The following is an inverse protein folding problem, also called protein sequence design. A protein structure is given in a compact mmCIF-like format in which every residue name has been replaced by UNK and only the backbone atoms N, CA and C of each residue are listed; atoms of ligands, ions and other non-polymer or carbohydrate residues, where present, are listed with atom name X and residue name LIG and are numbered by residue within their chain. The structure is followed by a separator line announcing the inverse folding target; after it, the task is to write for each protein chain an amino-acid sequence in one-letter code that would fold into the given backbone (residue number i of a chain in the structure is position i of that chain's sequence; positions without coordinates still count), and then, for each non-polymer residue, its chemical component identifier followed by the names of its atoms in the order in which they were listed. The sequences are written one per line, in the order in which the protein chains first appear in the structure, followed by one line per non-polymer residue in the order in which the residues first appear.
data_IF_420064157420
#
_entry.id   IF_420064157420
#
_cell.length_a   1.000
_cell.length_b   1.000
_cell.length_c   1.000
_cell.angle_alpha   90.00
_cell.angle_beta   90.00
_cell.angle_gamma   90.00
#
_symmetry.space_group_name_H-M   'P 1'
#
loop_
_entity.id
_entity.type
_entity.pdbx_description
1 polymer ?
#
# COMPACT_ATOMS: atom_id res chain seq x y z
N UNK A 1 -11.20 12.16 -10.05
CA UNK A 1 -10.29 11.07 -9.37
C UNK A 1 -8.87 12.35 -10.41
N UNK A 2 -7.89 12.49 -9.68
CA UNK A 2 -6.87 12.98 -9.88
C UNK A 2 -5.52 12.64 -9.46
N UNK A 3 -4.41 12.32 -10.41
CA UNK A 3 -3.50 11.57 -10.44
C UNK A 3 -2.59 12.30 -9.85
N UNK A 4 -1.47 12.01 -9.36
CA UNK A 4 -0.49 13.50 -8.68
C UNK A 4 1.22 12.98 -8.72
N UNK A 5 1.93 13.28 -9.29
CA UNK A 5 3.11 13.23 -9.30
C UNK A 5 3.52 14.23 -8.17
N UNK A 6 3.95 13.29 -7.30
CA UNK A 6 4.69 13.76 -5.95
C UNK A 6 5.66 12.97 -4.91
N UNK A 7 6.67 13.47 -4.40
CA UNK A 7 6.87 14.72 -3.84
C UNK A 7 8.02 15.42 -4.82
N UNK A 8 8.47 16.50 -5.00
CA UNK A 8 9.12 17.40 -5.94
C UNK A 8 10.41 16.68 -6.53
N UNK A 9 10.49 15.90 -7.79
CA UNK A 9 11.45 15.16 -8.11
C UNK A 9 10.80 13.88 -8.96
N UNK A 10 9.63 13.26 -8.72
CA UNK A 10 8.99 12.20 -8.69
C UNK A 10 8.51 12.69 -10.17
N UNK A 11 8.76 11.38 -10.87
CA UNK A 11 8.17 11.35 -12.40
C UNK A 11 8.17 12.83 -13.11
N UNK A 12 6.81 13.47 -13.41
CA UNK A 12 6.73 15.19 -14.28
C UNK A 12 7.34 16.00 -13.25
N UNK A 13 6.97 15.79 -11.96
CA UNK A 13 7.16 16.95 -11.29
C UNK A 13 9.33 17.40 -10.99
N UNK A 14 9.50 17.83 -11.63
CA UNK A 14 10.22 18.71 -11.46
C UNK A 14 11.04 20.01 -10.66
N UNK A 15 12.26 19.76 -10.13
CA UNK A 15 12.39 20.57 -9.26
C UNK A 15 13.82 20.28 -8.58
N UNK A 16 13.99 20.79 -7.41
CA UNK A 16 15.00 20.31 -5.77
C UNK A 16 14.50 19.46 -4.88
N UNK A 17 14.39 18.44 -4.43
CA UNK A 17 14.10 18.08 -3.39
C UNK A 17 14.11 18.47 -2.36
N UNK A 18 13.47 19.21 -1.88
CA UNK A 18 13.90 19.79 0.34
C UNK A 18 13.18 19.39 1.59
N UNK A 19 12.79 18.47 1.32
CA UNK A 19 11.46 17.30 2.20
C UNK A 19 12.78 16.90 2.89
N UNK A 20 12.67 17.20 4.12
CA UNK A 20 13.45 16.18 5.45
C UNK A 20 12.15 15.15 6.06
N UNK A 21 10.99 15.19 5.85
CA UNK A 21 10.05 14.46 6.07
C UNK A 21 8.60 15.05 5.72
N UNK A 22 7.51 14.16 5.97
CA UNK A 22 6.01 14.08 5.52
C UNK A 22 5.55 15.19 5.79
N UNK A 23 5.59 16.13 6.70
CA UNK A 23 5.23 16.96 6.96
C UNK A 23 5.33 18.48 6.06
N UNK A 24 6.58 18.53 5.20
CA UNK A 24 7.17 19.68 4.45
C UNK A 24 6.38 18.85 2.87
N UNK A 25 6.51 18.11 2.64
CA UNK A 25 5.85 16.94 1.68
C UNK A 25 4.00 17.59 1.82
N UNK A 26 3.77 17.35 2.48
CA UNK A 26 2.18 17.45 3.33
C UNK A 26 1.54 18.80 2.37
N UNK A 27 2.49 19.66 3.45
CA UNK A 27 2.77 21.59 2.78
C UNK A 27 2.70 21.65 1.62
N UNK A 28 3.56 20.78 1.13
CA UNK A 28 3.90 21.68 -0.52
C UNK A 28 2.55 20.72 -1.56
N UNK A 29 2.06 19.39 -0.98
CA UNK A 29 0.94 19.15 -1.54
C UNK A 29 0.07 19.92 -1.37
N UNK A 30 -0.84 19.94 -0.24
CA UNK A 30 -2.00 21.23 0.00
C UNK A 30 -1.52 22.62 -0.52
N UNK A 31 -0.46 23.26 -0.98
CA UNK A 31 -0.45 24.49 -1.48
C UNK A 31 -0.76 24.11 -3.22
N UNK A 32 -0.10 22.85 -3.67
CA UNK A 32 -0.33 22.74 -4.98
C UNK A 32 -1.65 22.20 -5.34
N UNK A 33 -2.43 21.45 -3.78
CA UNK A 33 -4.00 21.17 -4.46
C UNK A 33 -5.00 22.76 -4.46
N UNK A 34 -4.81 23.46 -3.75
CA UNK A 34 -5.59 24.32 -3.23
C UNK A 34 -5.27 25.25 -4.80
N UNK A 35 -3.69 25.91 -5.34
CA UNK A 35 -3.92 26.03 -6.30
C UNK A 35 -4.89 25.49 -7.79
N UNK A 36 -4.22 24.45 -7.55
CA UNK A 36 -5.32 23.30 -8.61
C UNK A 36 -6.91 23.81 -8.39
N UNK A 37 -7.23 23.82 -7.12
CA UNK A 37 -8.65 24.06 -6.78
C UNK A 37 -8.95 25.45 -7.22
N UNK A 38 -7.77 26.50 -6.65
CA UNK A 38 -8.72 27.75 -8.00
C UNK A 38 -8.88 27.76 -9.45
N UNK A 39 -7.88 26.60 -10.18
CA UNK A 39 -7.85 27.21 -11.42
C UNK A 39 -8.43 26.45 -12.03
N UNK A 40 -9.14 25.87 -11.19
CA UNK A 40 -10.30 24.23 -11.61
C UNK A 40 -11.84 24.22 -11.52
N UNK A 41 -12.02 25.53 -10.37
CA UNK A 41 -13.05 25.93 -9.96
C UNK A 41 -13.81 24.28 -9.33
N UNK A 42 -12.87 23.97 -8.43
CA UNK A 42 -13.56 22.29 -8.12
C UNK A 42 -14.09 22.38 -5.95
N UNK A 43 -13.79 23.96 -5.92
CA UNK A 43 -14.44 24.33 -3.97
C UNK A 43 -15.49 23.16 -3.80
N UNK A 44 -15.65 23.48 -2.32
CA UNK A 44 -16.47 22.73 -2.31
C UNK A 44 -16.74 21.06 -2.67
N UNK A 45 -15.91 20.60 -2.84
CA UNK A 45 -16.26 19.27 -3.26
C UNK A 45 -15.71 18.21 -2.13
N UNK A 46 -16.19 17.36 -2.21
CA UNK A 46 -16.00 16.48 -1.11
C UNK A 46 -14.55 15.37 -1.78
N UNK A 47 -13.74 15.58 -0.64
CA UNK A 47 -12.17 15.29 -0.98
C UNK A 47 -11.97 13.67 -0.45
N UNK A 48 -11.21 12.85 -1.15
CA UNK A 48 -10.87 11.59 -0.39
C UNK A 48 -9.20 11.42 -1.12
N UNK A 49 -9.01 11.32 -0.04
CA UNK A 49 -7.22 10.88 -0.45
C UNK A 49 -6.78 9.13 -0.40
N UNK A 50 -6.33 8.74 -1.80
CA UNK A 50 -6.09 7.94 -1.75
C UNK A 50 -4.94 7.63 -2.29
N UNK A 51 -4.33 6.03 -2.06
CA UNK A 51 -2.96 5.84 -2.09
C UNK A 51 -2.49 4.01 -2.03
N UNK A 52 -1.48 3.60 -2.39
CA UNK A 52 -1.05 2.37 -2.30
C UNK A 52 0.37 2.79 -1.74
N UNK A 53 0.86 1.75 -0.75
CA UNK A 53 2.26 1.61 -0.61
C UNK A 53 2.83 2.17 0.22
N UNK A 54 3.68 3.24 0.25
CA UNK A 54 4.17 3.99 1.08
C UNK A 54 3.31 5.53 0.89
N UNK A 55 2.42 5.53 0.28
CA UNK A 55 1.53 6.61 0.55
C UNK A 55 0.55 6.01 2.29
N UNK A 56 0.46 5.38 2.62
CA UNK A 56 0.30 4.88 4.19
C UNK A 56 1.06 5.83 4.58
N UNK A 57 2.39 6.74 4.49
CA UNK A 57 2.91 7.94 5.15
C UNK A 57 2.04 9.22 4.05
N UNK A 58 2.25 9.56 2.83
CA UNK A 58 1.27 10.45 2.57
C UNK A 58 0.30 10.66 2.75
N UNK A 59 -1.04 9.78 2.50
CA UNK A 59 -2.43 10.01 2.74
C UNK A 59 -2.89 10.24 4.32
N UNK A 60 -2.35 9.93 5.30
CA UNK A 60 -2.51 10.56 6.85
C UNK A 60 -1.21 12.27 7.02
N UNK A 61 -0.55 11.98 6.15
CA UNK A 61 0.15 13.34 6.84
C UNK A 61 -0.44 14.13 5.98
N UNK A 62 -0.38 14.22 4.46
CA UNK A 62 -1.52 15.10 3.87
C UNK A 62 -2.62 15.70 4.02
N UNK A 63 -3.65 14.28 4.79
CA UNK A 63 -4.78 14.64 5.48
C UNK A 63 -4.95 15.29 6.48
N UNK A 64 -4.17 14.92 7.17
CA UNK A 64 -3.78 15.83 8.51
C UNK A 64 -3.10 17.45 8.01
N UNK A 65 -2.46 17.44 7.37
CA UNK A 65 -2.40 18.82 6.75
C UNK A 65 -3.50 19.79 6.28
N UNK A 66 -4.58 19.45 5.66
CA UNK A 66 -5.94 19.26 5.00
C UNK A 66 -6.65 19.93 6.24
N UNK A 67 -6.70 19.18 7.20
CA UNK A 67 -7.59 19.00 8.49
C UNK A 67 -7.22 20.12 9.77
N UNK A 68 -5.99 20.51 9.30
CA UNK A 68 -5.30 21.94 9.91
C UNK A 68 -5.68 23.27 9.22
N UNK A 69 -6.19 23.06 7.95
CA UNK A 69 -6.43 24.49 7.14
C UNK A 69 -7.56 24.91 7.90
N UNK A 70 -8.84 23.96 8.52
CA UNK A 70 -9.83 24.73 8.99
C UNK A 70 -10.85 25.13 8.27
N UNK A 71 -10.48 24.66 6.88
CA UNK A 71 -11.41 25.60 5.65
C UNK A 71 -12.01 24.32 4.92
N UNK A 72 -13.61 24.21 5.32
CA UNK A 72 -14.12 23.31 4.46
C UNK A 72 -14.76 23.53 2.93
N UNK A 73 -14.43 24.78 2.58
CA UNK A 73 -14.73 25.04 1.12
C UNK A 73 -13.48 24.25 0.72
N UNK A 74 -12.31 24.46 0.56
CA UNK A 74 -10.91 24.05 0.04
C UNK A 74 -10.38 22.58 0.61
N UNK A 75 -10.74 21.78 1.73
CA UNK A 75 -10.26 20.89 2.49
C UNK A 75 -11.35 20.27 3.20
N UNK A 76 -12.19 19.92 2.45
CA UNK A 76 -13.93 19.28 2.71
C UNK A 76 -13.37 17.47 2.45
N UNK A 77 -12.39 16.96 3.18
CA UNK A 77 -11.97 15.79 3.37
C UNK A 77 -12.84 15.12 4.29
N UNK A 78 -13.28 14.15 3.37
CA UNK A 78 -14.47 13.02 3.66
C UNK A 78 -13.99 11.72 3.76
N UNK A 79 -12.94 11.19 4.07
CA UNK A 79 -12.30 9.75 3.74
C UNK A 79 -11.10 9.75 3.57
N UNK A 80 -10.63 8.57 3.45
CA UNK A 80 -9.35 8.08 3.13
C UNK A 80 -9.71 6.33 2.30
N UNK A 81 -8.41 5.83 1.42
CA UNK A 81 -8.34 4.75 0.93
C UNK A 81 -6.90 4.25 0.82
N UNK A 82 -6.49 3.35 1.75
CA UNK A 82 -5.30 3.28 1.24
C UNK A 82 -5.16 1.58 1.36
N UNK A 83 -4.19 1.11 0.10
CA UNK A 83 -3.79 -0.13 -0.37
C UNK A 83 -2.65 -0.21 0.03
N UNK A 84 -2.29 -1.95 1.35
CA UNK A 84 -0.99 -2.55 1.18
C UNK A 84 0.27 -1.24 1.73
N UNK A 85 -0.37 -0.54 2.92
CA UNK A 85 0.40 1.09 3.28
C UNK A 85 1.07 0.84 4.29
N UNK A 86 2.35 1.58 4.43
CA UNK A 86 3.01 2.00 5.20
C UNK A 86 2.73 2.57 6.24
N UNK A 87 1.91 2.07 6.99
CA UNK A 87 0.88 2.94 8.30
C UNK A 87 2.10 3.06 9.67
N UNK A 88 2.69 2.19 10.24
CA UNK A 88 3.27 1.65 10.90
C UNK A 88 4.59 1.53 10.43
N UNK A 89 5.59 0.86 11.55
CA UNK A 89 7.17 0.99 11.47
C UNK A 89 7.70 -0.62 10.97
N UNK A 90 8.10 -0.07 9.23
CA UNK A 90 7.80 -0.78 7.90
C UNK A 90 9.23 -1.98 8.18
N UNK A 91 10.12 -1.14 8.97
CA UNK A 91 11.64 -2.18 8.91
C UNK A 91 11.32 -3.04 9.51
N UNK A 92 10.73 -3.54 10.81
CA UNK A 92 10.48 -4.54 11.44
C UNK A 92 8.89 -5.28 11.37
N UNK A 93 7.93 -4.10 11.92
CA UNK A 93 6.58 -4.57 11.73
C UNK A 93 5.86 -4.74 10.71
N UNK A 94 5.79 -4.44 9.55
CA UNK A 94 5.02 -4.69 8.24
C UNK A 94 6.04 -5.66 7.38
N UNK A 95 7.01 -5.62 7.72
CA UNK A 95 7.83 -6.41 6.82
C UNK A 95 8.69 -7.68 6.69
N UNK A 96 9.65 -7.05 7.76
CA UNK A 96 10.55 -8.37 8.80
C UNK A 96 9.79 -9.61 9.84
N UNK A 97 9.10 -9.08 10.51
CA UNK A 97 8.20 -9.74 11.39
C UNK A 97 7.36 -10.93 10.73
N UNK A 98 6.51 -10.59 9.92
CA UNK A 98 5.75 -11.71 9.14
C UNK A 98 5.98 -12.31 8.34
N UNK A 99 7.71 -11.79 7.98
CA UNK A 99 7.88 -12.98 6.10
C UNK A 99 8.44 -13.96 6.63
N UNK A 100 8.57 -14.43 7.56
CA UNK A 100 8.82 -16.20 7.75
C UNK A 100 7.40 -16.98 8.47
N UNK A 101 6.32 -16.18 9.19
CA UNK A 101 4.96 -17.19 8.58
C UNK A 101 4.50 -16.97 7.48
N UNK A 102 4.66 -15.78 6.43
CA UNK A 102 3.96 -15.91 5.66
C UNK A 102 4.93 -16.95 4.44
N UNK A 103 5.92 -17.32 4.01
CA UNK A 103 6.81 -18.15 3.54
C UNK A 103 6.22 -19.68 3.96
N UNK A 104 6.38 -20.04 5.64
CA UNK A 104 5.95 -20.86 5.66
C UNK A 104 4.64 -21.81 5.57
N UNK A 105 3.84 -20.58 5.39
CA UNK A 105 2.53 -20.52 5.07
C UNK A 105 2.35 -21.14 3.72
N UNK A 106 3.16 -20.23 2.83
CA UNK A 106 2.86 -20.67 1.15
C UNK A 106 4.43 -21.13 0.73
N UNK A 107 5.12 -22.57 1.53
CA UNK A 107 5.88 -23.07 1.41
C UNK A 107 6.03 -23.44 -0.31
N UNK A 108 5.07 -23.78 -0.84
CA UNK A 108 4.86 -24.15 -1.91
C UNK A 108 4.83 -23.83 -3.38
N UNK A 109 4.25 -22.13 -2.65
CA UNK A 109 4.97 -21.16 -3.57
C UNK A 109 6.88 -20.74 -4.09
N UNK A 110 7.48 -20.55 -2.40
CA UNK A 110 8.47 -20.64 -2.73
C UNK A 110 9.82 -21.53 -2.93
N UNK A 111 9.04 -22.88 -2.66
CA UNK A 111 9.90 -23.69 -3.15
C UNK A 111 11.27 -24.33 -2.73
N UNK A 112 11.49 -23.19 -1.34
CA UNK A 112 12.72 -23.30 -0.66
C UNK A 112 13.43 -25.05 -0.21
N UNK A 113 14.66 -25.00 0.11
CA UNK A 113 15.20 -26.36 0.68
C UNK A 113 14.80 -26.52 1.89
N UNK A 114 14.88 -27.59 2.55
CA UNK A 114 14.21 -27.83 3.93
C UNK A 114 15.29 -27.47 4.68
N UNK A 115 16.75 -27.42 4.52
CA UNK A 115 17.75 -26.75 5.27
C UNK A 115 17.75 -24.87 5.54
N UNK A 116 17.07 -24.40 4.47
CA UNK A 116 16.78 -22.82 4.21
C UNK A 116 15.52 -22.51 5.45
N UNK A 117 14.43 -23.56 5.03
CA UNK A 117 13.57 -23.28 5.80
C UNK A 117 13.82 -23.22 7.55
N UNK A 118 14.85 -24.48 7.52
CA UNK A 118 15.22 -24.44 8.51
C UNK A 118 15.81 -23.09 9.37
N UNK A 119 17.02 -22.52 8.75
CA UNK A 119 17.80 -21.62 8.84
C UNK A 119 16.92 -20.18 9.05
N UNK A 120 15.79 -20.02 8.34
CA UNK A 120 14.53 -19.08 8.29
C UNK A 120 13.72 -19.02 10.32
N UNK A 121 13.53 -20.44 10.49
CA UNK A 121 12.99 -20.36 11.66
C UNK A 121 13.93 -20.66 12.50
N UNK A 122 14.78 -20.93 12.66
CA UNK A 122 16.36 -20.16 13.83
C UNK A 122 16.50 -18.80 13.96
N UNK A 123 16.43 -18.04 12.71
CA UNK A 123 16.66 -16.95 12.86
C UNK A 123 15.08 -16.35 13.43
N UNK A 124 13.61 -16.23 12.87
CA UNK A 124 12.87 -16.34 13.28
C UNK A 124 12.74 -16.00 15.18
N UNK A 125 13.02 -17.38 15.62
CA UNK A 125 12.96 -17.81 16.96
C UNK A 125 14.26 -16.89 17.60
N UNK A 126 15.22 -16.75 17.07
CA UNK A 126 16.78 -16.44 18.52
C UNK A 126 16.20 -14.84 17.90
N UNK A 127 16.26 -13.92 16.96
CA UNK A 127 15.60 -12.57 16.63
C UNK A 127 14.76 -11.99 17.57
N UNK A 128 13.66 -12.79 18.08
CA UNK A 128 12.58 -12.75 19.15
C UNK A 128 10.83 -12.51 18.35
N UNK A 129 11.22 -12.45 17.41
CA UNK A 129 10.30 -11.82 16.33
C UNK A 129 8.83 -12.94 16.95
N UNK A 130 9.18 -14.38 16.90
CA UNK A 130 7.99 -15.07 17.28
C UNK A 130 7.38 -14.81 18.45
N UNK A 131 8.55 -14.44 19.74
CA UNK A 131 8.04 -14.04 20.90
C UNK A 131 7.06 -12.90 20.75
N UNK A 132 7.58 -11.79 20.29
CA UNK A 132 6.88 -10.80 19.82
C UNK A 132 5.01 -10.91 18.84
N UNK A 133 5.32 -11.68 18.05
CA UNK A 133 4.14 -11.84 17.87
C UNK A 133 3.09 -12.54 18.39
N UNK A 134 3.43 -13.41 18.85
CA UNK A 134 2.87 -14.24 19.86
C UNK A 134 2.37 -13.33 21.14
N UNK A 135 3.28 -12.61 21.78
CA UNK A 135 2.92 -11.45 22.93
C UNK A 135 1.67 -10.80 21.97
N UNK A 136 1.93 -9.93 21.22
CA UNK A 136 1.03 -8.64 20.31
C UNK A 136 -0.10 -8.24 19.22
N UNK A 137 -0.17 -9.94 18.65
CA UNK A 137 -0.86 -10.33 17.76
C UNK A 137 -2.30 -11.05 18.22
N UNK A 138 -3.10 -10.04 19.08
CA UNK A 138 -3.97 -10.76 19.95
C UNK A 138 -5.29 -9.80 19.81
N UNK A 139 -6.73 -9.65 20.15
CA UNK A 139 -7.61 -9.04 19.92
C UNK A 139 -8.92 -9.46 21.19
N UNK A 140 -8.61 -8.54 21.61
CA UNK A 140 -8.54 -7.24 22.50
C UNK A 140 -6.70 -6.94 22.17
N UNK A 141 -5.86 -5.91 21.68
CA UNK A 141 -4.89 -5.58 21.69
C UNK A 141 -4.46 -5.97 23.34
N UNK A 142 -3.11 -6.61 23.51
CA UNK A 142 -2.80 -7.18 24.34
C UNK A 142 -1.83 -5.71 25.22
N UNK A 143 -1.48 -5.18 25.05
CA UNK A 143 -1.13 -3.21 25.24
C UNK A 143 -0.31 -2.54 24.06
N UNK A 144 0.30 -1.42 24.58
CA UNK A 144 1.12 -0.76 23.35
C UNK A 144 2.54 -1.45 23.26
N UNK A 145 3.20 -1.86 21.85
CA UNK A 145 3.93 -2.54 21.85
C UNK A 145 4.82 -1.65 21.95
N UNK A 146 6.24 -2.91 22.18
CA UNK A 146 8.08 -1.72 22.17
C UNK A 146 7.99 -1.21 21.63
N UNK A 147 8.88 -0.19 21.06
CA UNK A 147 9.88 0.44 19.86
C UNK A 147 10.67 -0.55 19.66
N UNK A 148 11.08 -0.78 18.34
CA UNK A 148 11.99 -1.75 18.03
C UNK A 148 13.34 -1.00 16.60
N UNK A 149 14.14 -1.35 17.08
CA UNK A 149 15.44 -1.06 16.04
C UNK A 149 15.70 -2.32 15.23
N UNK A 150 15.77 -2.21 14.02
CA UNK A 150 16.13 -3.21 13.06
C UNK A 150 18.01 -3.60 12.90
N UNK A 151 18.17 -4.72 13.94
CA UNK A 151 19.75 -5.69 13.56
C UNK A 151 19.71 -5.82 11.89
N UNK A 152 19.75 -4.97 10.76
CA UNK A 152 20.33 -5.64 9.37
C UNK A 152 21.41 -6.85 9.61
N UNK A 153 22.47 -6.79 10.35
CA UNK A 153 23.59 -7.46 10.35
C UNK A 153 23.40 -8.94 10.52
N UNK A 154 22.01 -9.04 11.36
CA UNK A 154 22.02 -10.91 11.66
C UNK A 154 20.52 -11.15 11.51
N UNK A 155 19.46 -10.33 12.05
CA UNK A 155 18.04 -10.45 11.69
C UNK A 155 17.22 -10.13 10.72
N UNK A 156 18.24 -9.60 9.55
CA UNK A 156 17.43 -9.52 7.81
C UNK A 156 16.83 -10.56 7.37
N UNK A 157 15.86 -11.55 8.08
CA UNK A 157 14.89 -12.55 7.54
C UNK A 157 14.19 -12.01 6.47
N UNK A 158 13.49 -10.97 6.21
CA UNK A 158 13.21 -10.79 4.94
C UNK A 158 13.95 -10.26 3.92
N UNK A 159 15.56 -9.65 3.47
CA UNK A 159 16.12 -10.23 2.75
C UNK A 159 16.48 -11.13 2.02
N UNK A 160 16.99 -11.94 3.49
CA UNK A 160 17.43 -13.74 3.19
C UNK A 160 16.36 -13.75 2.50
N UNK A 161 15.14 -14.18 2.65
CA UNK A 161 14.03 -14.47 1.81
C UNK A 161 13.63 -14.10 0.39
N UNK A 162 13.47 -12.73 0.04
CA UNK A 162 13.74 -11.99 -1.13
C UNK A 162 14.43 -12.38 -2.06
N UNK A 163 16.35 -12.35 -1.55
CA UNK A 163 16.84 -13.25 -2.55
C UNK A 163 17.17 -14.62 -2.70
N UNK A 164 16.62 -15.31 -1.85
CA UNK A 164 16.76 -16.60 -2.21
C UNK A 164 15.58 -17.14 -3.36
N UNK A 165 14.11 -16.11 -3.14
CA UNK A 165 13.02 -16.22 -3.42
C UNK A 165 13.51 -15.78 -5.37
N UNK A 166 14.34 -14.97 -5.70
CA UNK A 166 14.88 -15.04 -7.43
C UNK A 166 15.85 -16.28 -7.54
N UNK A 167 16.60 -17.11 -6.45
CA UNK A 167 17.10 -18.05 -6.82
C UNK A 167 16.36 -19.41 -7.67
N UNK A 168 14.73 -19.20 -6.62
CA UNK A 168 14.17 -20.60 -7.44
C UNK A 168 13.30 -20.01 -8.40
N UNK A 169 12.94 -19.05 -8.19
CA UNK A 169 12.10 -18.27 -9.46
C UNK A 169 12.52 -17.00 -10.03
N UNK A 170 12.97 -17.04 -11.43
CA UNK A 170 13.54 -15.49 -11.49
C UNK A 170 12.83 -14.50 -11.82
N UNK A 171 11.23 -15.23 -12.35
CA UNK A 171 10.27 -14.30 -12.43
C UNK A 171 9.83 -13.77 -10.91
N UNK A 172 10.19 -13.90 -9.89
CA UNK A 172 9.45 -13.68 -8.77
C UNK A 172 9.08 -12.44 -8.55
N UNK A 173 8.20 -12.02 -8.00
CA UNK A 173 8.25 -10.36 -7.68
C UNK A 173 7.57 -10.59 -5.99
N UNK A 174 7.96 -9.35 -5.46
CA UNK A 174 7.70 -8.81 -4.19
C UNK A 174 6.28 -8.42 -3.78
N UNK A 175 5.87 -7.79 -5.01
CA UNK A 175 4.42 -7.21 -4.78
C UNK A 175 3.62 -8.39 -5.14
N UNK A 176 4.20 -9.65 -5.38
CA UNK A 176 2.87 -10.88 -5.71
C UNK A 176 3.41 -11.72 -5.57
N UNK A 177 3.77 -12.54 -4.32
CA UNK A 177 4.23 -13.58 -4.08
C UNK A 177 4.03 -15.07 -4.91
N UNK A 178 3.09 -15.36 -5.75
CA UNK A 178 2.62 -16.02 -6.62
C UNK A 178 2.73 -16.08 -8.15
N UNK A 179 3.72 -14.82 -8.46
CA UNK A 179 3.77 -14.39 -10.08
C UNK A 179 5.29 -15.40 -10.27
N UNK A 180 4.94 -16.01 -11.37
CA UNK A 180 5.51 -16.55 -12.29
C UNK A 180 6.14 -16.24 -13.35
N UNK A 181 7.15 -17.10 -14.34
CA UNK A 181 7.73 -16.74 -15.56
C UNK A 181 6.72 -16.88 -16.69
N UNK A 182 6.42 -16.03 -18.08
CA UNK A 182 7.00 -15.14 -18.50
C UNK A 182 7.24 -13.87 -17.62
N UNK A 183 7.75 -12.61 -17.66
CA UNK A 183 8.00 -11.49 -17.28
C UNK A 183 6.97 -10.70 -18.74
N UNK A 184 5.93 -10.34 -17.86
CA UNK A 184 5.12 -9.85 -19.31
C UNK A 184 5.41 -8.30 -19.35
N UNK A 185 4.72 -7.53 -20.34
CA UNK A 185 5.71 -6.32 -20.34
C UNK A 185 4.29 -5.18 -20.09
N UNK A 186 5.17 -4.42 -18.97
CA UNK A 186 4.67 -3.36 -18.28
C UNK A 186 4.44 -1.81 -19.30
N UNK A 187 3.77 -1.60 -19.52
CA UNK A 187 3.55 -0.46 -20.08
C UNK A 187 4.37 0.82 -19.18
N UNK A 188 4.80 0.86 -17.81
CA UNK A 188 5.53 1.43 -17.23
C UNK A 188 6.94 0.96 -16.93
N UNK A 189 6.79 -0.15 -17.46
CA UNK A 189 8.68 -0.90 -17.84
C UNK A 189 8.54 -1.33 -16.09
N UNK A 190 7.86 -1.39 -15.14
CA UNK A 190 8.27 -2.16 -14.06
C UNK A 190 7.60 -3.26 -13.66
N UNK A 191 7.45 -4.74 -14.36
CA UNK A 191 6.15 -5.28 -14.04
C UNK A 191 6.72 -6.07 -12.89
N UNK A 192 7.83 -6.34 -12.14
CA UNK A 192 7.99 -6.92 -10.97
C UNK A 192 9.37 -6.12 -10.51
N UNK A 193 10.13 -6.14 -9.58
CA UNK A 193 11.31 -5.40 -9.15
C UNK A 193 12.19 -5.86 -10.16
N UNK A 194 12.16 -6.05 -11.24
CA UNK A 194 12.83 -6.18 -12.47
C UNK A 194 12.60 -5.22 -13.31
N UNK A 195 13.14 -4.19 -13.98
CA UNK A 195 12.43 -3.37 -14.55
C UNK A 195 13.17 -4.21 -16.43
N UNK A 196 12.17 -3.86 -17.05
CA UNK A 196 11.53 -4.87 -18.39
C UNK A 196 10.64 -4.07 -19.47
N UNK A 197 11.90 -3.57 -19.86
CA UNK A 197 11.05 -2.85 -21.39
C UNK A 197 11.49 -3.29 -22.66
N UNK A 198 10.84 -3.94 -23.20
CA UNK A 198 11.08 -4.82 -24.36
C UNK A 198 10.68 -3.99 -25.63
N UNK A 199 10.33 -2.65 -25.53
CA UNK A 199 9.71 -1.62 -26.50
C UNK A 199 11.25 -0.38 -26.71
N UNK A 200 10.97 0.10 -27.24
CA UNK A 200 11.87 1.71 -27.50
C UNK A 200 11.68 2.85 -26.43
N UNK A 201 10.79 2.71 -25.70
CA UNK A 201 10.48 3.77 -24.34
C UNK A 201 9.69 2.78 -23.66
N UNK A 202 9.40 3.30 -22.15
CA UNK A 202 8.10 3.16 -21.75
C UNK A 202 6.61 4.59 -22.19
N UNK A 203 5.61 3.92 -22.01
CA UNK A 203 4.51 4.93 -22.64
C UNK A 203 4.93 6.04 -22.48
N UNK A 204 4.79 6.69 -21.13
CA UNK A 204 4.95 8.37 -20.80
C UNK A 204 6.83 8.68 -21.11
N UNK A 205 7.46 7.82 -21.89
CA UNK A 205 8.81 8.37 -22.78
C UNK A 205 8.20 8.56 -24.29
N UNK A 206 7.30 8.24 -24.71
CA UNK A 206 6.84 8.53 -26.00
C UNK A 206 6.57 9.93 -26.31
N UNK A 207 7.50 10.38 -27.13
CA UNK A 207 7.42 12.19 -27.51
C UNK A 207 5.96 12.76 -27.93
N UNK A 208 5.02 11.38 -28.73
CA UNK A 208 3.72 12.07 -28.65
C UNK A 208 3.10 12.06 -27.42
N UNK A 209 3.46 11.38 -26.55
CA UNK A 209 2.44 10.81 -25.01
C UNK A 209 3.24 12.32 -24.40
N UNK A 210 4.32 12.34 -24.30
CA UNK A 210 4.30 13.81 -23.38
C UNK A 210 4.05 14.92 -24.06
N UNK A 211 3.65 14.96 -25.09
CA UNK A 211 3.29 16.43 -26.00
C UNK A 211 1.83 16.37 -25.38
N UNK A 212 1.17 15.30 -25.72
CA UNK A 212 -0.46 15.31 -25.52
C UNK A 212 -0.51 15.67 -23.92
N UNK A 213 0.24 14.99 -22.85
CA UNK A 213 0.40 15.73 -21.23
C UNK A 213 0.82 16.94 -20.76
N UNK A 214 1.37 17.54 -22.26
CA UNK A 214 1.95 19.10 -21.72
C UNK A 214 3.17 18.82 -20.81
N UNK A 215 3.75 18.03 -20.85
CA UNK A 215 4.93 17.95 -20.01
C UNK A 215 6.35 17.79 -20.77
N UNK A 216 7.31 18.20 -19.74
CA UNK A 216 8.91 18.54 -20.49
C UNK A 216 8.96 17.54 -21.29
N UNK A 217 9.65 18.05 -22.83
CA UNK A 217 9.65 16.62 -23.99
C UNK A 217 11.42 16.14 -23.40
N UNK A 218 12.46 17.09 -22.23
CA UNK A 218 13.77 17.09 -22.31
C UNK A 218 13.31 15.75 -20.81
N UNK A 219 12.59 15.68 -19.99
CA UNK A 219 12.37 15.12 -18.82
C UNK A 219 12.13 13.55 -19.04
N UNK A 220 12.98 12.19 -18.74
CA UNK A 220 12.26 11.58 -19.46
C UNK A 220 12.23 10.79 -17.97
N UNK A 221 10.50 10.41 -17.75
CA UNK A 221 9.49 10.18 -16.83
C UNK A 221 10.32 8.58 -16.10
N UNK A 222 10.22 7.96 -14.73
CA UNK A 222 10.37 6.88 -14.37
C UNK A 222 9.47 6.97 -13.50
N UNK A 223 9.15 5.66 -12.95
CA UNK A 223 8.08 5.64 -12.15
C UNK A 223 8.24 5.58 -10.50
N UNK A 224 9.76 5.38 -10.28
CA UNK A 224 10.05 5.79 -9.20
C UNK A 224 11.14 7.46 -9.31
N UNK A 225 11.47 7.82 -8.59
CA UNK A 225 12.39 8.63 -8.21
C UNK A 225 13.88 7.61 -7.84
N UNK A 226 14.70 8.58 -9.37
CA UNK A 226 16.50 7.98 -8.93
C UNK A 226 17.13 8.32 -7.96
N UNK A 227 16.92 9.72 -7.92
CA UNK A 227 17.16 10.58 -6.32
C UNK A 227 16.50 10.15 -5.21
N UNK A 228 16.86 10.22 -4.15
CA UNK A 228 16.04 10.75 -2.30
C UNK A 228 15.15 12.02 -2.90
N UNK A 229 14.08 11.61 -2.55
CA UNK A 229 13.25 12.84 -2.22
C UNK A 229 12.87 13.33 -0.91
N UNK A 230 13.79 12.95 -0.03
CA UNK A 230 14.16 13.67 1.52
C UNK A 230 15.83 13.98 1.25
N UNK A 231 15.95 14.75 1.91
CA UNK A 231 17.12 15.69 2.04
C UNK A 231 17.86 15.55 3.10
N UNK A 232 17.41 14.77 4.42
CA UNK A 232 17.71 14.83 5.76
C UNK A 232 19.43 14.33 5.49
N UNK A 233 20.22 14.84 6.57
CA UNK A 233 21.41 14.06 6.84
C UNK A 233 21.08 12.91 8.10
N UNK A 234 19.57 12.99 8.59
CA UNK A 234 19.75 12.02 9.87
C UNK A 234 18.72 10.63 8.72
N UNK A 235 19.18 9.68 9.17
CA UNK A 235 18.68 8.59 8.69
C UNK A 235 16.90 8.28 8.91
N UNK A 236 16.35 8.70 9.83
CA UNK A 236 15.08 9.15 10.14
C UNK A 236 14.75 7.43 11.18
N UNK A 237 13.73 7.12 11.89
CA UNK A 237 13.77 5.67 12.37
C UNK A 237 13.08 4.53 11.36
N UNK A 238 13.01 4.31 10.24
CA UNK A 238 13.29 3.27 9.46
C UNK A 238 14.89 3.51 8.66
N UNK A 239 15.69 4.77 8.96
CA UNK A 239 16.64 4.16 7.64
C UNK A 239 16.58 4.89 6.09
N UNK A 240 15.62 5.34 6.32
CA UNK A 240 15.17 5.61 4.52
C UNK A 240 14.94 7.44 4.40
N UNK A 241 15.50 8.22 5.60
CA UNK A 241 16.27 9.30 5.26
C UNK A 241 14.70 10.14 5.50
N UNK A 242 13.50 9.56 5.76
CA UNK A 242 12.30 10.52 6.30
C UNK A 242 12.38 10.43 7.37
N UNK A 243 12.36 11.65 8.07
CA UNK A 243 12.56 11.98 9.81
C UNK A 243 11.21 11.61 10.10
N UNK A 244 10.00 11.17 9.78
CA UNK A 244 8.57 11.82 10.05
C UNK A 244 8.21 10.48 11.04
N UNK A 245 7.36 10.55 12.20
CA UNK A 245 7.06 9.44 12.74
C UNK A 245 5.90 8.32 12.38
N UNK A 246 5.72 7.62 12.45
CA UNK A 246 4.70 6.69 11.91
C UNK A 246 3.07 7.20 11.92
N UNK A 247 2.74 6.84 10.83
CA UNK A 247 1.64 7.38 11.03
C UNK A 247 0.48 7.18 11.70
N UNK A 248 0.68 5.82 12.45
CA UNK A 248 -0.20 5.08 13.69
C UNK A 248 -0.08 5.52 15.04
N UNK A 249 0.95 6.74 14.89
CA UNK A 249 1.54 7.17 16.41
C UNK A 249 0.45 8.48 16.01
N UNK A 250 0.32 9.66 15.23
CA UNK A 250 -0.16 10.39 15.43
C UNK A 250 -1.15 10.70 14.13
N UNK A 251 -1.44 11.29 13.44
CA UNK A 251 -1.91 11.18 12.21
C UNK A 251 -2.67 10.59 11.60
N UNK A 252 -2.50 9.23 11.72
CA UNK A 252 -3.44 8.26 11.05
C UNK A 252 -5.00 7.97 11.80
N UNK A 253 -5.02 8.11 13.35
CA UNK A 253 -6.25 7.98 14.63
C UNK A 253 -6.68 9.53 14.15
N UNK A 254 -6.48 10.53 14.10
CA UNK A 254 -6.66 11.50 13.59
C UNK A 254 -7.86 12.04 12.48
N UNK A 255 -7.00 11.02 11.53
CA UNK A 255 -7.81 10.74 10.54
C UNK A 255 -9.16 10.65 10.31
N UNK A 256 -8.61 9.00 11.37
CA UNK A 256 -9.80 8.34 11.45
C UNK A 256 -11.10 8.94 12.33
N UNK A 257 -10.50 9.12 13.11
CA UNK A 257 -11.84 9.72 14.31
C UNK A 257 -12.59 11.35 13.36
N UNK A 258 -11.93 12.45 12.50
CA UNK A 258 -12.12 13.17 11.93
C UNK A 258 -13.19 13.10 10.69
N UNK A 259 -13.02 11.95 10.18
CA UNK A 259 -14.28 11.17 8.66
C UNK A 259 -14.46 9.81 9.06
N UNK A 260 -14.39 9.22 10.19
CA UNK A 260 -14.98 8.23 10.12
C UNK A 260 -15.38 7.16 9.30
N UNK A 261 -14.74 7.35 8.05
CA UNK A 261 -14.37 6.63 6.71
C UNK A 261 -12.85 6.67 6.02
N UNK A 262 -12.48 5.62 6.64
CA UNK A 262 -11.14 4.96 6.40
C UNK A 262 -11.27 3.85 6.39
N UNK A 263 -10.37 3.46 4.65
CA UNK A 263 -10.54 2.05 4.70
C UNK A 263 -8.69 1.90 4.35
N UNK A 264 -8.47 0.68 5.24
CA UNK A 264 -6.90 0.29 5.11
C UNK A 264 -7.05 -1.10 4.05
N UNK A 265 -6.83 -1.26 3.16
CA UNK A 265 -7.54 -2.63 2.31
C UNK A 265 -5.33 -3.68 2.09
N UNK A 266 -5.25 -4.56 2.15
CA UNK A 266 -3.93 -5.40 1.99
C UNK A 266 -4.21 -7.03 1.20
N UNK A 267 -3.18 -7.21 0.53
CA UNK A 267 -3.69 -8.22 -0.64
C UNK A 267 -2.76 -9.38 0.03
N UNK A 268 -3.56 -10.39 0.16
CA UNK A 268 -3.00 -11.93 0.81
C UNK A 268 -1.68 -12.16 -0.09
N UNK A 269 -1.18 -11.61 -1.15
CA UNK A 269 -0.30 -12.00 -1.79
C UNK A 269 1.29 -11.17 -1.83
N UNK A 270 0.90 -9.99 -1.01
CA UNK A 270 2.16 -8.61 -0.78
C UNK A 270 2.91 -9.32 0.21
N UNK A 271 4.24 -9.29 -0.79
CA UNK A 271 5.45 -9.45 0.30
C UNK A 271 6.20 -8.66 1.02
N UNK A 272 5.66 -6.64 -0.05
CA UNK A 272 6.74 -5.92 0.73
C UNK A 272 5.90 -5.44 2.18
N UNK A 273 4.87 -5.45 2.10
CA UNK A 273 3.44 -5.37 3.28
C UNK A 273 2.83 -6.00 3.84
N UNK A 274 3.13 -7.07 4.69
CA UNK A 274 2.67 -8.62 4.47
C UNK A 274 1.58 -8.17 5.35
N UNK A 275 0.31 -8.52 5.30
CA UNK A 275 -1.06 -8.63 5.83
C UNK A 275 -1.42 -8.46 7.63
N UNK A 276 -0.36 -9.78 7.70
CA UNK A 276 -0.20 -9.69 9.64
C UNK A 276 0.79 -8.20 10.25
N UNK A 277 1.85 -7.91 9.74
CA UNK A 277 2.33 -6.70 9.54
C UNK A 277 1.17 -5.77 9.74
N UNK A 278 0.54 -5.19 8.94
CA UNK A 278 -0.21 -4.20 9.04
C UNK A 278 -1.16 -4.47 9.91
N UNK A 279 -1.81 -5.47 10.44
CA UNK A 279 -2.77 -5.69 11.49
C UNK A 279 -2.29 -5.79 12.88
N UNK A 280 -0.42 -5.63 12.69
CA UNK A 280 0.20 -5.70 13.76
C UNK A 280 0.54 -4.08 14.10
N UNK A 281 0.88 -3.35 13.05
CA UNK A 281 0.77 -1.89 13.07
C UNK A 281 -1.13 -1.38 13.62
N UNK A 282 -1.84 -1.99 13.23
CA UNK A 282 -3.46 -1.46 13.75
C UNK A 282 -3.66 -1.52 15.31
N UNK A 283 -2.93 -2.79 15.62
CA UNK A 283 -3.00 -3.20 17.07
C UNK A 283 -2.17 -2.47 17.58
N UNK A 284 -1.35 -1.73 17.42
CA UNK A 284 -0.64 -0.66 18.26
C UNK A 284 -1.13 0.56 18.23
N UNK A 285 -2.21 1.38 17.62
CA UNK A 285 -2.45 1.76 17.20
C UNK A 285 -4.31 2.15 17.51
N UNK A 286 -3.92 3.31 19.13
CA UNK A 286 -5.00 4.13 19.57
C UNK A 286 -6.19 5.11 18.92
N UNK A 287 -7.21 4.44 18.62
CA UNK A 287 -8.40 6.03 18.13
C UNK A 287 -9.24 5.57 18.82
N UNK A 288 -10.51 6.86 18.54
CA UNK A 288 -11.84 6.75 19.50
C UNK A 288 -11.83 6.16 20.65
N UNK A 289 -11.27 6.24 21.69
CA UNK A 289 -10.47 5.62 23.02
C UNK A 289 -9.94 4.37 23.10
N UNK A 290 -10.02 3.22 22.27
CA UNK A 290 -9.20 2.11 22.65
C UNK A 290 -8.52 1.85 21.72
N UNK A 291 -7.26 0.94 22.04
CA UNK A 291 -6.18 0.27 21.44
C UNK A 291 -6.37 -1.09 20.69
N UNK A 292 -6.36 -0.67 19.32
CA UNK A 292 -5.98 -2.11 18.21
C UNK A 292 -7.86 -2.36 18.47
N UNK A 293 -8.05 -3.31 17.56
CA UNK A 293 -9.24 -3.75 17.12
C UNK A 293 -9.59 -4.36 18.04
N UNK A 294 -11.09 -4.67 18.77
CA UNK A 294 -11.29 -5.29 19.93
C UNK A 294 -11.72 -6.99 19.26
N UNK A 295 -11.83 -7.14 17.83
CA UNK A 295 -11.95 -8.25 17.56
C UNK A 295 -11.38 -8.79 16.12
N UNK A 296 -10.79 -9.91 16.11
CA UNK A 296 -10.21 -10.11 14.97
C UNK A 296 -11.07 -9.83 13.15
N UNK A 297 -10.62 -9.33 12.10
CA UNK A 297 -11.65 -9.48 11.43
C UNK A 297 -11.65 -10.67 10.51
N UNK A 298 -12.81 -11.15 9.98
CA UNK A 298 -13.54 -12.07 10.00
C UNK A 298 -14.43 -12.37 8.94
N UNK A 299 -15.50 -11.53 8.94
CA UNK A 299 -16.28 -10.92 7.60
C UNK A 299 -16.12 -11.36 6.48
N UNK A 300 -16.64 -11.79 6.02
CA UNK A 300 -16.34 -12.24 4.53
C UNK A 300 -16.54 -11.20 3.45
N UNK A 301 -16.16 -10.92 2.80
CA UNK A 301 -16.46 -9.92 1.62
C UNK A 301 -17.34 -10.81 0.28
N UNK A 302 -18.12 -10.31 0.05
CA UNK A 302 -19.02 -11.19 -1.27
C UNK A 302 -19.33 -10.29 -2.64
N UNK A 303 -18.10 -10.92 -3.19
CA UNK A 303 -18.43 -9.91 -4.73
C UNK A 303 -19.54 -10.46 -5.14
N UNK A 304 -20.61 -10.30 -5.42
CA UNK A 304 -21.77 -10.36 -5.94
C UNK A 304 -21.96 -10.11 -7.56
N UNK A 305 -20.98 -9.32 -8.25
CA UNK A 305 -21.20 -8.39 -9.17
C UNK A 305 -21.16 -9.31 -10.49
N UNK A 306 -21.55 -9.29 -11.38
CA UNK A 306 -20.64 -9.45 -12.80
C UNK A 306 -19.52 -8.80 -13.18
N UNK A 307 -18.32 -9.95 -13.92
CA UNK A 307 -17.69 -9.31 -14.84
C UNK A 307 -17.51 -7.79 -15.39
N UNK A 308 -16.89 -6.37 -15.19
CA UNK A 308 -17.23 -5.42 -15.96
C UNK A 308 -15.98 -5.59 -16.90
N UNK A 309 -15.36 -5.69 -16.66
CA UNK A 309 -13.87 -5.92 -17.41
C UNK A 309 -14.37 -7.06 -18.88
N UNK A 310 -14.09 -7.70 -18.46
CA UNK A 310 -14.36 -9.38 -19.19
C UNK A 310 -15.35 -10.10 -20.01
N UNK A 311 -16.71 -9.33 -19.45
CA UNK A 311 -17.69 -9.94 -20.01
C UNK A 311 -17.91 -10.02 -21.18
N UNK A 312 -17.48 -9.33 -21.96
CA UNK A 312 -17.81 -8.94 -23.46
C UNK A 312 -16.74 -10.02 -24.17
N UNK A 313 -15.62 -10.62 -23.22
CA UNK A 313 -14.73 -11.29 -23.95
C UNK A 313 -14.83 -12.81 -23.87
N UNK A 314 -16.01 -13.47 -22.64
CA UNK A 314 -16.68 -14.20 -22.43
C UNK A 314 -17.85 -14.71 -23.13
N UNK A 315 -18.56 -13.39 -23.27
CA UNK A 315 -20.07 -13.58 -24.59
C UNK A 315 -19.67 -13.21 -25.96
N UNK A 316 -18.25 -13.60 -26.35
CA UNK A 316 -17.81 -13.58 -27.89
C UNK A 316 -17.15 -14.95 -27.67
N UNK A 317 -17.30 -15.62 -26.62
CA UNK A 317 -16.63 -17.21 -26.91
C UNK A 317 -17.73 -18.41 -27.11
N UNK A 318 -18.02 -18.93 -27.74
CA UNK A 318 -18.95 -20.21 -27.91
C UNK A 318 -18.97 -20.92 -26.76
N UNK A 319 -19.80 -21.43 -26.19
CA UNK A 319 -20.09 -22.16 -24.58
C UNK A 319 -19.30 -21.33 -23.67
N UNK A 320 -18.83 -20.10 -23.52
CA UNK A 320 -17.76 -19.46 -22.09
C UNK A 320 -18.79 -18.55 -21.44
N UNK A 321 -20.23 -17.42 -22.42
CA UNK A 321 -20.74 -16.77 -21.98
C UNK A 321 -21.39 -16.85 -19.99
N UNK A 322 -22.06 -18.42 -19.96
CA UNK A 322 -22.24 -19.09 -18.93
C UNK A 322 -21.31 -19.65 -18.03
N UNK A 323 -20.18 -18.76 -18.26
CA UNK A 323 -19.22 -18.94 -17.11
C UNK A 323 -18.65 -17.69 -16.40
N UNK A 324 -19.01 -16.40 -16.98
CA UNK A 324 -19.19 -15.16 -16.30
C UNK A 324 -20.04 -15.23 -15.05
N UNK A 325 -19.53 -14.25 -14.36
CA UNK A 325 -20.72 -14.81 -12.82
C UNK A 325 -19.84 -13.76 -11.75
N UNK A 326 -20.32 -13.68 -10.36
CA UNK A 326 -19.64 -13.42 -9.21
C UNK A 326 -18.66 -14.05 -9.07
N UNK A 327 -17.85 -13.49 -8.22
CA UNK A 327 -16.17 -13.99 -7.58
C UNK A 327 -16.95 -14.73 -6.30
N UNK A 328 -18.01 -14.49 -5.45
CA UNK A 328 -17.96 -15.22 -4.20
C UNK A 328 -16.89 -14.67 -3.44
N UNK A 329 -16.41 -14.92 -2.28
CA UNK A 329 -15.44 -14.75 -1.33
C UNK A 329 -14.55 -14.39 -2.03
N UNK A 330 -13.94 -13.79 -1.96
CA UNK A 330 -12.71 -12.58 -2.43
C UNK A 330 -12.33 -11.76 -1.29
N UNK A 331 -12.29 -11.88 0.27
CA UNK A 331 -11.61 -11.62 0.95
C UNK A 331 -12.63 -11.23 2.75
N UNK A 332 -11.72 -10.63 3.42
CA UNK A 332 -12.18 -10.57 5.07
C UNK A 332 -11.92 -9.36 4.96
N UNK A 333 -13.21 -8.51 6.05
CA UNK A 333 -13.21 -7.40 6.36
C UNK A 333 -13.76 -7.38 7.78
N UNK A 334 -13.59 -5.81 8.28
CA UNK A 334 -13.91 -5.27 9.92
C UNK A 334 -13.91 -3.94 9.90
N UNK A 335 -15.28 -3.34 10.27
CA UNK A 335 -15.13 -2.15 10.35
C UNK A 335 -15.67 -1.60 11.71
N UNK A 336 -14.63 -0.58 12.60
CA UNK A 336 -14.52 -0.48 13.63
C UNK A 336 -14.16 0.59 14.36
N UNK A 337 -15.27 1.73 14.66
CA UNK A 337 -15.01 2.83 14.86
C UNK A 337 -14.28 3.65 14.38
N UNK A 338 -14.78 3.71 13.03
CA UNK A 338 -14.34 4.63 11.80
C UNK A 338 -13.44 4.07 10.79
N UNK A 339 -13.06 3.18 11.07
CA UNK A 339 -12.01 2.46 10.64
C UNK A 339 -12.39 0.93 10.26
N UNK A 340 -12.56 0.82 8.57
CA UNK A 340 -12.69 -0.80 7.74
C UNK A 340 -11.10 -1.03 7.56
N UNK A 341 -10.70 -2.06 7.86
CA UNK A 341 -9.78 -3.42 7.50
C UNK A 341 -10.42 -4.20 6.31
N UNK A 342 -9.48 -4.84 5.04
CA UNK A 342 -9.80 -5.56 4.29
C UNK A 342 -8.43 -6.38 4.11
N UNK A 343 -9.08 -7.83 4.36
CA UNK A 343 -7.68 -8.39 3.17
C UNK A 343 -8.60 -9.13 2.06
N UNK A 344 -7.85 -8.47 0.63
CA UNK A 344 -8.12 -8.77 -0.64
C UNK A 344 -7.63 -10.57 -1.11
N UNK A 345 -8.34 -11.39 -1.30
CA UNK A 345 -7.35 -12.71 -1.96
C UNK A 345 -7.13 -12.20 -3.03
N UNK A 346 -6.21 -13.22 -3.14
CA UNK A 346 -6.02 -13.21 -4.64
C UNK A 346 -5.26 -12.00 -5.44
N UNK A 347 -4.84 -11.63 -4.35
CA UNK A 347 -3.83 -10.15 -5.16
C UNK A 347 -2.47 -9.65 -3.77
N UNK A 348 -1.94 -9.33 -4.77
CA UNK A 348 -0.66 -8.65 -4.11
C UNK A 348 -0.83 -7.37 -3.92
N UNK A 349 0.42 -6.27 -4.01
CA UNK A 349 0.92 -5.06 -3.15
C UNK A 349 -0.37 -4.21 -4.13
N UNK A 350 -0.64 -4.49 -5.70
CA UNK A 350 -1.39 -3.77 -6.96
C UNK A 350 -2.39 -4.48 -6.78
N UNK A 351 -3.24 -4.27 -5.32
CA UNK A 351 -4.58 -4.90 -5.66
C UNK A 351 -5.65 -4.07 -6.08
N UNK A 352 -5.29 -3.34 -7.28
CA UNK A 352 -6.39 -2.81 -7.62
C UNK A 352 -6.27 -3.07 -9.51
N UNK A 353 -5.21 -3.78 -9.71
CA UNK A 353 -4.79 -4.00 -10.87
C UNK A 353 -5.51 -5.74 -10.90
N UNK A 354 -4.98 -6.83 -9.33
CA UNK A 354 -5.32 -7.90 -9.50
C UNK A 354 -6.83 -8.49 -9.46
N UNK A 355 -7.46 -7.32 -8.48
CA UNK A 355 -9.11 -7.92 -8.30
C UNK A 355 -9.79 -6.33 -8.44
N UNK A 356 -9.80 -6.02 -9.44
CA UNK A 356 -10.79 -4.80 -9.75
C UNK A 356 -11.78 -4.66 -9.54
N UNK A 357 -13.11 -5.60 -9.42
CA UNK A 357 -13.82 -5.68 -8.69
C UNK A 357 -13.96 -5.12 -7.01
N UNK A 358 -12.93 -5.75 -6.54
CA UNK A 358 -13.21 -5.99 -5.03
C UNK A 358 -12.52 -4.44 -4.58
N UNK A 359 -12.06 -3.69 -5.62
CA UNK A 359 -10.94 -2.37 -5.20
C UNK A 359 -12.32 -1.65 -5.85
N UNK A 360 -13.15 -2.22 -6.91
CA UNK A 360 -14.25 -1.26 -7.02
C UNK A 360 -15.43 -1.02 -5.85
N UNK A 361 -15.43 -2.13 -5.27
CA UNK A 361 -16.23 -2.12 -4.17
C UNK A 361 -15.79 -1.30 -2.96
N UNK A 362 -14.34 -1.37 -2.70
CA UNK A 362 -13.39 -0.40 -1.67
C UNK A 362 -14.19 1.37 -1.80
N UNK A 363 -13.99 1.42 -3.38
CA UNK A 363 -14.32 2.89 -3.70
C UNK A 363 -15.99 3.43 -3.45
N UNK A 364 -16.93 2.65 -4.01
CA UNK A 364 -18.28 2.41 -3.18
C UNK A 364 -18.10 2.76 -1.92
N UNK A 365 -17.72 1.90 -1.21
CA UNK A 365 -18.01 2.02 0.38
C UNK A 365 -17.54 3.04 0.71
N UNK A 366 -16.26 3.88 0.18
CA UNK A 366 -15.53 4.97 0.40
C UNK A 366 -16.65 6.19 0.34
N UNK A 367 -17.02 6.44 -0.86
CA UNK A 367 -18.05 7.25 -1.40
C UNK A 367 -19.36 7.47 -0.34
N UNK A 368 -19.63 6.61 -0.05
CA UNK A 368 -20.91 6.41 0.54
C UNK A 368 -22.07 5.78 -0.52
N UNK A 369 -21.84 5.13 -1.70
CA UNK A 369 -22.49 4.53 -2.24
C UNK A 369 -23.20 3.31 -2.51
N UNK A 370 -22.25 2.12 -1.25
CA UNK A 370 -22.93 0.96 -1.07
C UNK A 370 -21.92 0.80 0.62
N UNK A 371 -22.63 0.67 1.64
CA UNK A 371 -21.96 0.64 2.65
C UNK A 371 -21.49 -1.03 2.76
N UNK A 372 -21.42 -2.06 1.98
CA UNK A 372 -21.54 -3.19 2.07
C UNK A 372 -20.22 -3.18 0.93
N UNK A 373 -19.17 -4.26 1.85
CA UNK A 373 -18.11 -4.78 0.78
C UNK A 373 -18.32 -6.09 0.49
#
# INVERSE_FOLDING_TARGET
MLWVDQPVGVGFSNGTPTATGEEEIAADFVNFFLEFQEEYDIKNFRIFLTGESYAGRYVPYISAAMLDKNDTEHFNLSGALMYDACIGQWDYIQAVLPAYPLVEQHADLFNFNQSFMGELQDTYEQCGYKEYFEEYFTYPASGVQPPKEMDYSKCDIYNMIYNEAFNTNPCWSPYKISQTCPLLWDVLGFPTDLFYQPGPSTYFNRTDVKKALHVPTDIDWELCSVESVFVSPDPGPEQQYDESANPTEHVLPRLIEATNRVLISNGDWDYLIITNGTLLAIQNMTWNGELGFQTRPTTPIHIDMPDLQYAAVFDAQEGYGDYDGPQGIMGVQHYERGLMFAETFQAGHRQSQDQGRVSYRHVQWLLGDDDHL
#
